data_IF_139485264144
#
_entry.id   IF_139485264144
#
_cell.length_a   1.000
_cell.length_b   1.000
_cell.length_c   1.000
_cell.angle_alpha   90.00
_cell.angle_beta   90.00
_cell.angle_gamma   90.00
#
_symmetry.space_group_name_H-M   'P 1'
#
loop_
_entity.id
_entity.type
_entity.pdbx_description
1 polymer ?
#
# COMPACT_ATOMS: atom_id res chain seq x y z
N UNK A 1 10.36 -0.36 -14.94
CA UNK A 1 10.06 -0.29 -13.39
C UNK A 1 9.51 1.09 -13.58
N UNK A 2 8.33 0.85 -12.68
CA UNK A 2 7.34 1.98 -12.62
C UNK A 2 7.69 2.45 -11.39
N UNK A 3 7.54 4.04 -10.75
CA UNK A 3 7.92 4.46 -9.89
C UNK A 3 6.71 5.32 -9.83
N UNK A 4 6.18 5.65 -8.93
CA UNK A 4 4.76 6.74 -8.39
C UNK A 4 5.43 6.69 -6.71
N UNK A 5 5.05 8.37 -6.54
CA UNK A 5 4.82 9.02 -5.30
C UNK A 5 3.72 9.34 -5.09
N UNK A 6 4.20 9.18 -3.44
CA UNK A 6 2.21 9.04 -2.46
C UNK A 6 3.13 9.96 -1.42
N UNK A 7 2.49 11.35 -1.59
CA UNK A 7 2.57 12.49 -0.35
C UNK A 7 0.67 11.95 0.87
N UNK A 8 1.65 11.13 1.73
CA UNK A 8 0.48 10.84 2.94
C UNK A 8 -0.54 11.85 3.43
N UNK A 9 -1.36 12.17 3.39
CA UNK A 9 -2.26 12.93 4.40
C UNK A 9 -2.30 13.06 5.71
N UNK A 10 -2.16 11.75 6.22
CA UNK A 10 -2.31 10.83 7.15
C UNK A 10 -1.82 9.99 7.64
N UNK A 11 -1.94 9.42 8.63
CA UNK A 11 -0.88 7.78 9.24
C UNK A 11 -1.61 6.95 7.88
N UNK A 12 -0.63 5.89 7.69
CA UNK A 12 -0.65 4.65 6.89
C UNK A 12 -1.84 3.56 7.44
N UNK A 13 -1.88 2.94 6.78
CA UNK A 13 -2.72 1.52 7.33
C UNK A 13 -1.55 0.65 7.91
N UNK A 14 -2.25 -0.49 8.58
CA UNK A 14 -1.07 -1.85 8.90
C UNK A 14 -1.31 -2.12 7.56
N UNK A 15 0.47 -2.54 7.33
CA UNK A 15 1.11 -2.78 6.09
C UNK A 15 -0.08 -4.30 5.46
N UNK A 16 -0.64 -4.97 6.55
CA UNK A 16 -1.12 -6.28 5.70
C UNK A 16 -2.47 -5.80 5.34
N UNK A 17 -3.25 -4.58 5.61
CA UNK A 17 -4.35 -4.61 4.72
C UNK A 17 -4.12 -3.58 3.23
N UNK A 18 -2.65 -3.67 3.37
CA UNK A 18 -2.00 -3.48 1.44
C UNK A 18 -1.74 -4.82 1.01
N UNK A 19 -1.04 -5.82 2.10
CA UNK A 19 -1.24 -7.03 1.33
C UNK A 19 -3.05 -7.52 1.09
N UNK A 20 -3.79 -7.32 1.98
CA UNK A 20 -5.09 -7.64 1.64
C UNK A 20 -6.07 -6.74 0.39
N UNK A 21 -5.56 -5.51 0.34
CA UNK A 21 -6.47 -4.98 -0.89
C UNK A 21 -5.60 -5.60 -2.16
N UNK A 22 -4.39 -6.14 -1.93
CA UNK A 22 -3.84 -5.94 -3.52
C UNK A 22 -3.70 -7.76 -3.74
N UNK A 23 -3.94 -8.83 -2.82
CA UNK A 23 -4.14 -10.17 -3.02
C UNK A 23 -4.95 -10.85 -2.26
N UNK A 24 -5.72 -10.21 -1.06
CA UNK A 24 -6.36 -10.98 0.21
C UNK A 24 -5.63 -11.27 1.05
N UNK A 25 -6.35 -11.02 2.16
CA UNK A 25 -5.71 -11.94 3.64
C UNK A 25 -4.73 -13.28 3.49
N UNK A 26 -5.20 -13.95 3.23
CA UNK A 26 -4.85 -15.18 3.30
C UNK A 26 -3.44 -15.46 1.81
N UNK A 27 -2.66 -13.68 1.36
CA UNK A 27 -2.00 -13.84 0.76
C UNK A 27 -0.13 -14.58 1.00
N UNK A 28 -0.01 -15.63 0.74
CA UNK A 28 1.04 -15.37 0.82
C UNK A 28 2.15 -15.33 -0.01
N UNK A 29 2.91 -14.43 1.16
CA UNK A 29 3.95 -13.33 0.55
C UNK A 29 5.49 -13.42 1.57
N UNK A 30 6.31 -12.70 0.80
CA UNK A 30 7.75 -12.46 1.60
C UNK A 30 7.00 -11.44 2.08
N UNK A 31 7.79 -10.42 2.98
CA UNK A 31 7.63 -9.24 3.26
C UNK A 31 8.85 -8.45 3.88
N UNK A 32 9.27 -7.50 4.02
CA UNK A 32 10.12 -6.87 5.12
C UNK A 32 9.84 -4.94 4.95
N UNK A 33 10.47 -4.23 6.25
CA UNK A 33 9.97 -3.21 6.41
C UNK A 33 9.94 -2.69 7.44
N UNK A 34 9.97 -1.53 7.71
CA UNK A 34 10.45 -0.23 9.09
C UNK A 34 8.97 -0.40 10.43
N UNK A 35 7.95 -1.39 10.25
CA UNK A 35 7.06 -1.47 11.01
C UNK A 35 7.63 -1.79 12.36
N UNK A 36 6.59 -1.22 13.47
CA UNK A 36 7.32 -1.99 14.63
C UNK A 36 6.63 -3.21 15.24
N UNK A 37 5.36 -2.61 14.83
CA UNK A 37 4.07 -3.99 15.06
C UNK A 37 3.58 -4.34 13.97
N UNK A 38 2.63 -4.76 13.72
CA UNK A 38 1.60 -5.49 12.78
C UNK A 38 0.38 -4.11 12.41
N UNK A 39 0.24 -3.63 13.86
CA UNK A 39 -1.03 -2.76 13.57
C UNK A 39 0.08 -1.14 13.46
N UNK A 40 1.22 -1.04 12.94
CA UNK A 40 1.88 0.38 13.24
C UNK A 40 1.13 0.89 11.99
N UNK A 41 1.08 2.64 12.11
CA UNK A 41 0.73 3.43 11.39
C UNK A 41 1.86 4.57 10.78
N UNK A 42 3.16 4.56 11.11
CA UNK A 42 4.58 5.15 11.16
C UNK A 42 5.60 4.41 10.36
N UNK A 43 5.35 3.62 10.37
CA UNK A 43 6.22 2.61 8.79
C UNK A 43 6.58 3.81 7.80
N UNK A 44 7.69 3.62 7.28
CA UNK A 44 7.70 4.35 5.92
C UNK A 44 8.31 3.60 4.92
N UNK A 45 8.43 2.17 5.65
CA UNK A 45 9.01 1.16 4.45
C UNK A 45 8.11 0.05 4.51
N UNK A 46 7.86 -0.24 2.99
CA UNK A 46 7.47 -1.90 2.71
C UNK A 46 7.84 -2.76 1.43
N UNK A 47 8.40 -3.80 2.14
CA UNK A 47 8.51 -4.71 0.75
C UNK A 47 7.43 -5.58 0.94
N UNK A 48 7.09 -6.17 -0.52
CA UNK A 48 6.62 -7.20 -0.94
C UNK A 48 6.11 -7.61 -1.97
N UNK A 49 6.31 -9.33 -1.90
CA UNK A 49 6.41 -10.04 -3.13
C UNK A 49 5.46 -11.31 -2.71
N UNK A 50 4.85 -11.61 -4.02
CA UNK A 50 3.42 -12.80 -3.93
C UNK A 50 4.78 -14.35 -4.65
N UNK A 51 4.90 -14.78 -3.36
CA UNK A 51 5.62 -16.09 -3.65
C UNK A 51 5.01 -16.84 -5.15
N UNK A 52 3.56 -16.81 -5.08
CA UNK A 52 3.22 -17.78 -6.34
C UNK A 52 3.35 -16.53 -7.60
N UNK A 53 3.68 -15.98 -7.53
CA UNK A 53 4.36 -14.98 -9.10
C UNK A 53 5.15 -13.76 -8.63
N UNK A 54 6.61 -14.73 -8.78
CA UNK A 54 7.51 -13.44 -8.32
C UNK A 54 7.72 -12.49 -8.88
N UNK A 55 7.14 -11.84 -10.08
CA UNK A 55 6.85 -10.58 -10.88
C UNK A 55 5.82 -9.96 -10.21
N UNK A 56 4.63 -10.09 -9.26
CA UNK A 56 4.22 -9.54 -8.28
C UNK A 56 5.14 -8.73 -7.32
N UNK A 57 5.83 -8.39 -7.63
CA UNK A 57 6.81 -7.56 -6.62
C UNK A 57 6.18 -5.92 -6.18
N UNK A 58 6.57 -5.23 -5.43
CA UNK A 58 6.56 -3.98 -4.86
C UNK A 58 7.28 -3.20 -3.42
N UNK A 59 8.22 -2.04 -4.14
CA UNK A 59 8.56 -1.74 -2.52
C UNK A 59 8.42 -0.51 -2.63
N UNK A 60 7.56 0.13 -1.04
CA UNK A 60 7.65 1.46 -0.92
C UNK A 60 8.51 1.56 0.05
N UNK A 61 9.12 3.42 -0.02
CA UNK A 61 10.40 3.81 0.59
C UNK A 61 10.28 5.30 1.00
N UNK A 62 10.81 5.54 1.78
CA UNK A 62 10.86 7.26 1.91
C UNK A 62 11.65 7.77 1.03
N UNK A 63 11.71 8.75 0.09
CA UNK A 63 12.41 9.58 -0.36
C UNK A 63 11.92 11.31 -0.51
N UNK A 64 11.85 11.53 0.56
CA UNK A 64 11.29 12.54 1.47
C UNK A 64 11.03 12.64 2.61
N UNK A 65 11.46 13.25 3.70
CA UNK A 65 10.97 12.70 5.14
C UNK A 65 9.80 14.26 6.20
N UNK A 66 10.11 15.67 5.13
CA UNK A 66 9.45 16.93 5.78
C UNK A 66 9.10 17.70 4.66
N UNK A 67 8.14 17.72 3.78
CA UNK A 67 7.18 16.77 3.88
C UNK A 67 7.61 15.17 3.72
N UNK A 68 6.78 13.88 4.43
CA UNK A 68 7.05 12.76 4.21
C UNK A 68 6.82 12.57 2.53
N UNK A 69 7.38 11.66 1.58
CA UNK A 69 6.92 11.33 0.32
C UNK A 69 7.83 10.26 0.51
N UNK A 70 6.45 9.23 -0.06
CA UNK A 70 6.47 7.82 -0.34
C UNK A 70 6.97 7.40 -1.53
N UNK A 71 7.64 6.76 -2.36
CA UNK A 71 7.87 6.16 -3.45
C UNK A 71 7.18 4.63 -3.54
N UNK A 72 6.61 4.34 -4.47
CA UNK A 72 6.10 3.03 -4.58
C UNK A 72 6.85 2.68 -5.76
N UNK A 73 7.30 1.33 -6.42
CA UNK A 73 7.89 1.26 -7.21
C UNK A 73 7.70 -0.32 -7.61
N UNK A 74 7.60 -0.83 -8.64
CA UNK A 74 7.51 -2.43 -8.93
C UNK A 74 7.83 -2.42 -10.48
N UNK A 75 7.91 -3.71 -10.89
CA UNK A 75 8.19 -3.80 -12.45
C UNK A 75 6.92 -4.12 -13.08
N UNK A 76 6.01 -4.34 -12.39
CA UNK A 76 4.55 -4.57 -12.76
C UNK A 76 3.93 -3.34 -12.58
N UNK A 77 3.26 -2.17 -13.92
CA UNK A 77 2.85 -0.63 -13.63
C UNK A 77 1.44 -1.02 -12.76
N UNK A 78 0.71 -2.09 -13.22
CA UNK A 78 -0.58 -1.71 -12.58
C UNK A 78 -0.61 -2.39 -11.32
N UNK A 79 0.70 -2.53 -10.47
CA UNK A 79 1.18 -3.39 -9.32
C UNK A 79 1.65 -1.85 -8.31
N UNK A 80 2.32 -0.98 -8.91
CA UNK A 80 2.63 0.32 -8.53
C UNK A 80 1.10 1.10 -8.21
N UNK A 81 0.71 1.38 -9.50
CA UNK A 81 -0.77 2.19 -9.62
C UNK A 81 -1.54 1.93 -8.39
N UNK A 82 -2.01 -0.01 -8.40
CA UNK A 82 -2.49 -0.01 -7.42
C UNK A 82 -2.12 0.18 -5.73
N UNK A 83 -1.33 0.20 -5.38
CA UNK A 83 -0.43 0.63 -4.08
C UNK A 83 -0.38 1.85 -4.05
N UNK A 84 0.14 2.43 -4.58
CA UNK A 84 0.40 4.19 -4.37
C UNK A 84 -1.02 4.59 -4.75
N UNK A 85 -2.30 4.49 -5.43
CA UNK A 85 -3.49 4.56 -5.22
C UNK A 85 -4.40 4.41 -3.49
N UNK A 86 -4.23 3.18 -3.19
CA UNK A 86 -4.45 2.24 -1.72
C UNK A 86 -3.40 3.06 -0.69
N UNK A 87 -2.67 3.67 -0.92
CA UNK A 87 -1.75 4.53 0.33
C UNK A 87 -2.43 5.82 -0.02
N UNK A 88 -2.52 6.39 -0.75
CA UNK A 88 -3.21 7.55 -1.10
C UNK A 88 -4.45 7.98 -0.74
N UNK A 89 -5.46 7.15 -1.00
CA UNK A 89 -6.74 7.09 -0.62
C UNK A 89 -7.31 6.58 0.98
N UNK A 90 -6.36 5.54 1.79
CA UNK A 90 -6.53 5.36 2.83
C UNK A 90 -5.77 6.07 3.99
N UNK A 91 -4.57 7.25 3.48
CA UNK A 91 -4.27 8.51 4.18
C UNK A 91 -4.90 9.26 3.68
N UNK A 92 -5.62 9.52 3.02
CA UNK A 92 -6.34 11.00 3.17
C UNK A 92 -5.16 11.93 1.75
N UNK A 93 -4.30 11.24 1.28
CA UNK A 93 -2.88 11.87 0.72
C UNK A 93 -3.21 12.01 -1.00
N UNK A 94 -2.38 12.23 -1.63
CA UNK A 94 -2.05 12.17 -3.13
C UNK A 94 -1.00 11.59 -3.94
N UNK A 95 -1.03 11.42 -4.89
CA UNK A 95 -0.04 10.71 -5.92
C UNK A 95 0.59 11.84 -7.04
N UNK A 96 1.53 11.36 -7.37
CA UNK A 96 2.28 11.80 -8.77
C UNK A 96 3.20 11.08 -9.15
N UNK A 97 3.75 11.58 -10.08
CA UNK A 97 4.79 10.72 -11.43
C UNK A 97 6.59 11.43 -11.01
N UNK A 98 6.29 12.37 -10.04
CA UNK A 98 7.57 13.06 -9.90
C UNK A 98 7.56 13.22 -8.49
N UNK A 99 8.64 12.97 -7.72
CA UNK A 99 8.50 13.28 -6.43
C UNK A 99 8.36 14.57 -5.66
N UNK A 100 8.42 15.87 -6.53
CA UNK A 100 8.43 17.09 -6.26
C UNK A 100 6.77 17.62 -6.62
N UNK A 101 6.18 16.69 -7.20
CA UNK A 101 4.61 16.80 -7.80
C UNK A 101 4.73 17.84 -9.04
N UNK A 102 3.47 17.97 -9.31
CA UNK A 102 2.44 18.15 -8.61
C UNK A 102 1.46 16.53 -7.98
N UNK A 103 1.15 16.93 -7.17
CA UNK A 103 0.67 15.70 -6.71
C UNK A 103 -1.12 16.17 -6.57
N UNK A 104 -1.88 14.60 -7.17
CA UNK A 104 -3.26 14.84 -7.04
C UNK A 104 -4.17 13.93 -6.61
N UNK A 105 -5.63 13.78 -7.15
CA UNK A 105 -5.93 12.54 -6.07
C UNK A 105 -5.47 11.21 -7.23
N UNK A 106 -5.57 10.11 -6.40
CA UNK A 106 -5.61 8.88 -6.42
C UNK A 106 -6.04 8.39 -7.78
N UNK A 107 -7.74 8.69 -7.88
CA UNK A 107 -8.33 8.71 -9.32
C UNK A 107 -7.82 8.48 -10.58
N UNK A 108 -6.73 9.34 -10.75
CA UNK A 108 -6.07 9.87 -11.62
C UNK A 108 -5.02 7.84 -12.03
N UNK A 109 -4.70 7.22 -11.54
CA UNK A 109 -4.10 6.10 -11.64
C UNK A 109 -5.08 4.94 -12.05
N UNK A 110 -6.10 4.72 -12.12
CA UNK A 110 -7.36 4.18 -12.12
C UNK A 110 -7.29 3.27 -13.70
N UNK A 111 -6.86 4.02 -14.40
CA UNK A 111 -6.61 3.86 -16.02
C UNK A 111 -4.72 2.88 -15.78
N UNK A 112 -4.16 2.91 -15.30
CA UNK A 112 -3.20 2.29 -14.97
C UNK A 112 -3.24 0.78 -14.15
N UNK A 113 -4.21 0.52 -13.71
CA UNK A 113 -4.41 -0.65 -12.87
C UNK A 113 -4.68 -1.82 -13.94
N UNK A 114 -4.84 -1.82 -14.98
CA UNK A 114 -4.74 -3.03 -16.02
C UNK A 114 -6.00 -4.03 -15.82
N UNK A 115 -7.45 -3.83 -15.64
CA UNK A 115 -8.31 -4.72 -15.55
C UNK A 115 -8.91 -4.97 -14.32
N UNK A 116 -7.48 -4.70 -13.20
CA UNK A 116 -7.47 -5.03 -11.32
C UNK A 116 -8.79 -4.31 -11.03
N UNK A 117 -9.91 -5.28 -10.33
CA UNK A 117 -10.92 -4.52 -10.10
C UNK A 117 -10.80 -3.92 -8.19
N UNK A 118 -11.16 -2.32 -8.68
CA UNK A 118 -10.64 -2.14 -7.64
C UNK A 118 -11.67 -2.07 -6.32
N UNK A 119 -12.87 -2.16 -6.63
CA UNK A 119 -14.19 -2.13 -6.16
C UNK A 119 -14.15 -3.69 -5.05
N UNK A 120 -13.72 -4.07 -5.88
CA UNK A 120 -13.38 -5.94 -5.22
C UNK A 120 -11.99 -5.42 -4.10
N UNK A 121 -11.33 -4.95 -4.27
CA UNK A 121 -10.10 -4.55 -3.41
C UNK A 121 -10.60 -3.94 -2.31
N UNK A 122 -11.14 -3.12 -2.85
CA UNK A 122 -11.75 -1.90 -1.38
C UNK A 122 -12.42 -2.93 -0.39
N UNK A 123 -13.44 -3.45 -0.62
CA UNK A 123 -13.91 -4.77 -0.11
C UNK A 123 -13.51 -6.03 0.75
N UNK A 124 -12.18 -6.30 0.22
CA UNK A 124 -11.89 -7.03 0.70
C UNK A 124 -10.47 -6.45 1.68
N UNK A 125 -10.04 -4.99 1.47
CA UNK A 125 -9.68 -3.91 2.71
C UNK A 125 -10.59 -3.97 3.76
N UNK A 126 -11.67 -3.36 3.37
CA UNK A 126 -12.68 -2.77 4.48
C UNK A 126 -13.29 -4.16 5.19
N UNK A 127 -13.29 -5.69 4.84
CA UNK A 127 -13.62 -7.16 5.06
C UNK A 127 -12.50 -7.08 6.10
N UNK A 128 -11.59 -6.83 5.81
CA UNK A 128 -10.37 -7.60 6.44
C UNK A 128 -10.05 -7.54 8.14
N UNK A 129 -10.02 -8.65 8.92
CA UNK A 129 -10.21 -8.98 10.57
C UNK A 129 -8.94 -7.78 11.02
N UNK A 130 -8.05 -7.25 9.98
CA UNK A 130 -6.67 -6.18 10.83
C UNK A 130 -7.12 -5.19 10.20
N UNK A 131 -8.74 -4.18 10.08
CA UNK A 131 -9.30 -3.42 10.34
C UNK A 131 -9.37 -2.95 11.94
N UNK A 132 -9.49 -3.71 12.60
CA UNK A 132 -9.46 -3.93 13.72
C UNK A 132 -8.47 -3.89 14.60
N UNK A 133 -7.04 -4.17 14.17
CA UNK A 133 -5.85 -4.79 14.86
C UNK A 133 -5.53 -3.17 15.56
N UNK A 134 -4.59 -3.67 16.39
CA UNK A 134 -3.90 -2.99 17.36
C UNK A 134 -2.91 -3.00 17.84
N UNK A 135 -1.57 -2.09 18.71
CA UNK A 135 -0.40 -2.66 19.57
C UNK A 135 -0.79 -4.08 20.57
N UNK A 136 -1.82 -3.96 21.00
CA UNK A 136 -2.49 -4.85 21.99
C UNK A 136 -2.89 -6.11 21.87
N UNK A 137 -3.49 -5.50 20.50
CA UNK A 137 -3.83 -7.20 19.56
C UNK A 137 -3.95 -7.25 18.39
N UNK A 138 -2.62 -7.68 17.88
CA UNK A 138 -2.04 -7.44 16.39
C UNK A 138 -3.21 -8.13 15.85
N UNK A 139 -3.79 -9.51 16.13
CA UNK A 139 -4.36 -10.34 15.44
C UNK A 139 -5.55 -10.58 15.82
N UNK A 140 -6.95 -9.74 15.29
CA UNK A 140 -8.52 -9.62 15.74
C UNK A 140 -8.83 -10.95 15.64
N UNK A 141 -8.52 -11.68 14.46
CA UNK A 141 -8.91 -12.90 14.18
C UNK A 141 -8.57 -13.89 14.80
N UNK A 142 -7.40 -14.13 15.48
CA UNK A 142 -7.03 -15.49 16.05
C UNK A 142 -8.09 -15.80 17.62
N UNK A 143 -9.06 -15.25 18.19
CA UNK A 143 -9.70 -15.75 19.08
C UNK A 143 -10.47 -16.98 19.06
#
# INVERSE_FOLDING_TARGET
>A
MTELYVLPGGPRPDYRLVLAFVWGDDANCDTEGDSQHPADREWTELYAQKRSRPDEVFDVSPVGEHPLVLKVESSAEWLAAVVASMLAESSAGSVSDDPCGPFNAAKLLLDRMDGFDIGVAWARYWGSPFQKATADNPYPNLK
#
